data_IF_845578542625
#
_entry.id   IF_845578542625
#
_cell.length_a   1.000
_cell.length_b   1.000
_cell.length_c   1.000
_cell.angle_alpha   90.00
_cell.angle_beta   90.00
_cell.angle_gamma   90.00
#
_symmetry.space_group_name_H-M   'P 1'
#
loop_
_entity.id
_entity.type
_entity.pdbx_description
1 polymer ?
#
# COMPACT_ATOMS: atom_id res chain seq x y z
N UNK A 1 -23.44 0.55 18.16
CA UNK A 1 -22.74 0.85 17.16
C UNK A 1 -21.70 1.76 17.63
N UNK A 2 -21.65 2.58 17.99
CA UNK A 2 -20.37 4.01 18.16
C UNK A 2 -19.31 3.37 18.71
N UNK A 3 -19.31 2.28 19.61
CA UNK A 3 -18.08 1.89 19.88
C UNK A 3 -16.96 0.60 18.89
N UNK A 4 -17.87 -0.21 18.06
CA UNK A 4 -16.85 -1.09 17.26
C UNK A 4 -16.24 0.06 16.35
N UNK A 5 -16.37 1.24 15.70
CA UNK A 5 -15.61 1.29 14.75
C UNK A 5 -14.31 2.00 15.54
N UNK A 6 -13.76 2.66 16.69
CA UNK A 6 -12.41 2.98 17.56
C UNK A 6 -11.89 1.75 17.99
N UNK A 7 -12.60 0.78 18.11
CA UNK A 7 -12.11 -0.81 18.32
C UNK A 7 -11.30 -1.41 16.99
N UNK A 8 -12.16 -0.70 15.78
CA UNK A 8 -11.71 -1.58 14.36
C UNK A 8 -10.33 -0.70 14.12
N UNK A 9 -10.40 0.43 14.41
CA UNK A 9 -9.52 1.55 14.31
C UNK A 9 -8.42 0.77 14.91
N UNK A 10 -8.31 1.02 16.29
CA UNK A 10 -7.03 0.44 16.94
C UNK A 10 -6.46 -1.23 16.68
N UNK A 11 -7.01 -1.99 16.31
CA UNK A 11 -7.22 -3.15 15.89
C UNK A 11 -6.25 -3.25 14.46
N UNK A 12 -6.68 -2.65 13.54
CA UNK A 12 -5.65 -2.17 12.32
C UNK A 12 -4.56 -1.94 12.67
N UNK A 13 -4.72 -0.84 13.39
CA UNK A 13 -3.58 0.34 13.36
C UNK A 13 -2.33 -0.84 14.51
N UNK A 14 -2.60 -1.67 15.40
CA UNK A 14 -1.93 -2.37 16.20
C UNK A 14 -1.41 -3.34 15.52
N UNK A 15 -2.13 -4.03 14.92
CA UNK A 15 -2.00 -5.14 13.54
C UNK A 15 -0.50 -4.81 12.73
N UNK A 16 -0.80 -3.51 11.95
CA UNK A 16 -0.15 -2.89 10.65
C UNK A 16 1.15 -2.66 11.35
N UNK A 17 1.41 -2.00 12.57
CA UNK A 17 2.37 -1.81 13.20
C UNK A 17 3.40 -2.87 13.64
N UNK A 18 2.86 -4.05 14.16
CA UNK A 18 3.21 -5.03 14.20
C UNK A 18 3.75 -5.76 13.10
N UNK A 19 3.05 -5.36 11.83
CA UNK A 19 3.43 -6.08 10.70
C UNK A 19 4.79 -5.50 9.73
N UNK A 20 4.96 -4.05 10.37
CA UNK A 20 6.37 -3.28 9.25
C UNK A 20 7.62 -3.55 10.09
N UNK A 21 7.70 -4.99 10.88
CA UNK A 21 9.24 -5.18 11.51
C UNK A 21 9.58 -5.40 10.34
N UNK A 22 10.87 -6.23 10.50
CA UNK A 22 12.07 -6.85 9.78
C UNK A 22 11.13 -7.72 8.80
N UNK A 23 11.37 -7.85 7.50
CA UNK A 23 10.44 -8.63 6.79
C UNK A 23 11.39 -9.08 5.76
N UNK A 24 11.40 -10.28 5.37
CA UNK A 24 12.32 -10.69 4.13
C UNK A 24 11.34 -10.54 2.95
N UNK A 25 12.67 -9.85 2.16
CA UNK A 25 12.30 -9.69 0.86
C UNK A 25 12.34 -10.89 -0.10
N UNK A 26 11.24 -11.14 -0.28
CA UNK A 26 10.65 -12.13 -1.53
C UNK A 26 10.51 -11.42 -2.97
N UNK A 27 11.40 -11.78 -3.74
CA UNK A 27 11.03 -11.16 -4.97
C UNK A 27 9.68 -11.06 -5.70
N UNK A 28 8.99 -12.34 -5.88
CA UNK A 28 7.84 -12.84 -6.21
C UNK A 28 6.78 -11.76 -5.55
N UNK A 29 7.04 -11.25 -4.01
CA UNK A 29 5.95 -10.56 -3.42
C UNK A 29 5.94 -9.46 -3.96
N UNK A 30 7.43 -8.72 -3.97
CA UNK A 30 7.25 -7.36 -4.68
C UNK A 30 6.75 -7.32 -6.40
N UNK A 31 7.02 -8.28 -6.84
CA UNK A 31 6.52 -8.21 -8.72
C UNK A 31 5.03 -8.21 -8.21
N UNK A 32 4.17 -9.21 -7.70
CA UNK A 32 2.76 -9.52 -7.15
C UNK A 32 2.06 -8.06 -6.97
N UNK A 33 2.92 -7.45 -5.30
CA UNK A 33 2.16 -6.12 -5.42
C UNK A 33 2.09 -4.99 -6.21
N UNK A 34 3.30 -4.49 -6.95
CA UNK A 34 3.78 -3.77 -7.81
C UNK A 34 2.56 -4.46 -9.00
N UNK A 35 2.26 -5.52 -9.94
CA UNK A 35 0.83 -5.75 -10.17
C UNK A 35 0.07 -5.45 -10.11
N UNK A 36 -0.34 -5.51 -8.57
CA UNK A 36 -1.61 -5.66 -8.39
C UNK A 36 -1.92 -3.88 -8.13
N UNK A 37 -1.22 -3.03 -7.61
CA UNK A 37 -0.76 -1.79 -7.27
C UNK A 37 -1.25 -1.16 -8.92
N UNK A 38 -0.55 -1.71 -10.18
CA UNK A 38 -0.92 -1.14 -11.47
C UNK A 38 -2.24 -1.30 -11.89
N UNK A 39 -2.62 -2.85 -11.50
CA UNK A 39 -3.77 -3.42 -11.98
C UNK A 39 -5.07 -3.00 -11.65
N UNK A 40 -4.64 -2.12 -10.47
CA UNK A 40 -5.73 -1.38 -9.65
C UNK A 40 -5.99 -0.04 -9.98
N UNK A 41 -4.78 0.31 -10.37
CA UNK A 41 -4.60 1.80 -11.39
C UNK A 41 -5.42 1.87 -12.36
N UNK A 42 -5.33 0.97 -13.08
CA UNK A 42 -5.71 0.81 -14.92
C UNK A 42 -6.87 0.67 -15.12
N UNK A 43 -7.51 -0.49 -13.56
CA UNK A 43 -9.17 -0.81 -13.78
C UNK A 43 -9.94 0.20 -13.34
N UNK A 44 -9.25 1.33 -12.25
CA UNK A 44 -9.96 2.02 -11.91
C UNK A 44 -9.71 3.71 -13.22
N UNK A 45 -9.00 3.57 -13.65
CA UNK A 45 -8.47 4.86 -14.68
C UNK A 45 -9.93 4.40 -15.79
N UNK A 46 -9.95 2.76 -15.73
CA UNK A 46 -11.13 2.33 -17.13
C UNK A 46 -12.32 2.99 -16.81
N UNK A 47 -12.56 2.61 -14.83
CA UNK A 47 -14.15 2.91 -14.62
C UNK A 47 -14.60 4.19 -14.43
N UNK A 48 -13.11 4.94 -14.61
CA UNK A 48 -13.28 6.37 -14.33
C UNK A 48 -13.28 7.34 -15.92
N UNK A 49 -13.08 6.42 -17.10
CA UNK A 49 -13.66 6.63 -18.04
C UNK A 49 -14.84 7.96 -18.22
N UNK A 50 -14.91 9.16 -18.96
CA UNK A 50 -15.71 9.98 -18.63
C UNK A 50 -16.32 11.07 -17.31
N UNK A 51 -15.42 10.89 -15.81
CA UNK A 51 -15.30 11.39 -15.13
C UNK A 51 -14.00 11.77 -14.68
N UNK A 52 -13.85 13.23 -15.63
CA UNK A 52 -12.56 13.99 -15.85
C UNK A 52 -12.32 14.10 -14.46
N UNK A 53 -12.81 15.01 -13.52
CA UNK A 53 -12.78 15.44 -12.19
C UNK A 53 -11.83 13.87 -11.39
N UNK A 54 -12.92 13.07 -11.52
CA UNK A 54 -12.49 12.18 -10.73
C UNK A 54 -10.91 11.37 -11.06
N UNK A 55 -10.79 11.01 -12.68
CA UNK A 55 -9.88 10.56 -13.28
C UNK A 55 -8.62 11.40 -12.87
N UNK A 56 -8.51 13.40 -12.65
CA UNK A 56 -7.67 13.71 -12.32
C UNK A 56 -7.46 13.54 -11.39
N UNK A 57 -8.08 13.59 -9.99
CA UNK A 57 -7.96 13.44 -8.62
C UNK A 57 -7.40 11.91 -8.43
N UNK A 58 -7.72 10.49 -9.10
CA UNK A 58 -6.78 9.88 -9.49
C UNK A 58 -5.20 9.51 -9.39
N UNK A 59 -5.31 10.47 -10.52
CA UNK A 59 -3.34 10.79 -11.14
C UNK A 59 -3.22 11.70 -10.14
N UNK A 60 -3.62 12.64 -9.86
CA UNK A 60 -2.67 13.63 -8.81
C UNK A 60 -2.39 12.39 -7.83
N UNK A 61 -3.45 12.12 -6.81
CA UNK A 61 -3.36 11.26 -5.92
C UNK A 61 -2.09 9.75 -5.77
N UNK A 62 -2.20 9.24 -7.51
CA UNK A 62 -1.24 8.33 -7.40
C UNK A 62 0.30 8.96 -7.61
N UNK A 63 0.20 10.56 -8.39
CA UNK A 63 1.63 10.74 -8.61
C UNK A 63 2.01 10.98 -7.13
N UNK A 64 1.41 11.76 -6.05
CA UNK A 64 1.78 11.96 -4.60
C UNK A 64 1.85 10.62 -3.92
N UNK A 65 1.19 9.98 -4.09
CA UNK A 65 1.64 8.67 -3.41
C UNK A 65 2.77 7.87 -4.31
N UNK A 66 3.29 8.24 -5.19
CA UNK A 66 4.61 7.68 -5.38
C UNK A 66 5.32 8.50 -5.41
N UNK A 67 5.35 10.06 -5.32
CA UNK A 67 6.34 10.86 -4.58
C UNK A 67 7.17 10.42 -3.60
N UNK A 68 5.40 9.65 -2.26
CA UNK A 68 5.67 9.77 -0.61
C UNK A 68 6.25 7.93 -1.01
N UNK A 69 6.03 7.18 -1.83
CA UNK A 69 7.00 6.01 -1.84
C UNK A 69 7.88 5.78 -1.92
N UNK A 70 8.68 6.89 -2.90
CA UNK A 70 9.97 7.59 -3.06
C UNK A 70 10.74 7.21 -2.08
N UNK A 71 10.27 8.92 -1.11
CA UNK A 71 10.99 9.23 0.08
C UNK A 71 10.84 8.08 1.29
N UNK A 72 9.95 6.98 1.29
CA UNK A 72 9.82 6.21 1.82
C UNK A 72 10.71 5.06 1.31
N UNK A 73 11.18 4.96 0.38
CA UNK A 73 12.13 3.76 0.28
C UNK A 73 13.67 4.26 0.23
N UNK A 74 13.74 5.60 0.42
CA UNK A 74 14.96 6.39 0.70
C UNK A 74 15.28 5.99 2.45
N UNK A 75 14.18 6.09 3.07
CA UNK A 75 14.13 5.94 4.57
C UNK A 75 14.27 4.28 5.10
N UNK A 76 13.81 3.43 4.10
CA UNK A 76 13.94 2.12 3.98
C UNK A 76 15.41 1.71 4.54
N UNK A 77 15.70 0.38 5.69
CA UNK A 77 16.89 0.07 6.37
C UNK A 77 16.90 -1.19 5.04
N UNK A 78 17.94 -1.48 3.83
CA UNK A 78 18.05 -2.34 3.32
C UNK A 78 19.36 -2.97 4.02
N UNK A 79 19.10 -4.24 4.18
CA UNK A 79 20.13 -5.27 4.82
C UNK A 79 20.15 -6.71 3.48
N UNK A 80 21.38 -7.02 3.27
CA UNK A 80 21.79 -7.71 2.50
C UNK A 80 22.88 -8.55 3.67
N UNK A 81 22.61 -9.74 3.94
CA UNK A 81 22.77 -10.80 4.56
C UNK A 81 23.52 -12.05 4.28
N UNK A 82 24.22 -12.71 4.61
CA UNK A 82 24.33 -14.05 3.86
C UNK A 82 23.05 -15.08 3.86
N UNK A 83 21.87 -14.89 5.09
CA UNK A 83 21.18 -15.47 5.37
C UNK A 83 19.90 -14.95 3.94
N UNK A 84 20.28 -14.00 3.52
CA UNK A 84 19.25 -13.23 2.68
C UNK A 84 19.04 -11.97 2.43
N UNK A 85 18.07 -11.49 1.62
CA UNK A 85 17.56 -9.94 1.52
C UNK A 85 16.31 -9.61 2.82
N UNK A 86 16.82 -8.39 3.54
CA UNK A 86 15.88 -8.19 4.78
C UNK A 86 15.60 -6.76 4.44
N UNK A 87 14.31 -6.18 4.84
CA UNK A 87 14.38 -4.93 4.43
C UNK A 87 13.21 -4.51 5.46
N UNK A 88 13.43 -3.06 6.17
CA UNK A 88 12.71 -2.23 7.48
C UNK A 88 12.42 -1.49 7.09
N UNK A 89 10.83 -1.31 6.60
CA UNK A 89 10.30 0.08 5.84
C UNK A 89 10.38 1.31 7.02
N UNK A 90 10.23 2.50 6.51
CA UNK A 90 9.90 3.27 7.61
C UNK A 90 8.26 2.84 8.13
N UNK A 91 7.92 2.90 9.13
CA UNK A 91 6.59 3.17 9.71
C UNK A 91 5.80 4.18 9.55
N UNK A 92 6.24 5.41 9.58
CA UNK A 92 5.32 6.48 9.65
C UNK A 92 4.72 6.70 8.37
N UNK A 93 5.30 6.34 7.28
CA UNK A 93 4.51 6.35 5.92
C UNK A 93 3.91 5.91 5.65
N UNK A 94 4.01 4.22 5.57
CA UNK A 94 3.04 3.16 6.04
C UNK A 94 2.44 3.15 5.92
N UNK A 95 2.67 3.68 7.54
CA UNK A 95 0.99 3.67 8.32
C UNK A 95 0.01 4.96 7.79
N UNK A 96 0.56 6.55 8.10
CA UNK A 96 -0.56 7.32 7.44
C UNK A 96 -1.12 7.24 6.22
N UNK A 97 -0.23 6.26 5.13
CA UNK A 97 -1.06 6.00 3.75
C UNK A 97 -2.40 4.85 3.87
N UNK A 98 -1.47 4.05 4.55
CA UNK A 98 -2.67 2.79 4.72
C UNK A 98 -4.08 3.50 5.85
N UNK A 99 -3.55 4.00 6.95
CA UNK A 99 -4.57 4.23 8.01
C UNK A 99 -5.54 5.42 6.99
N UNK A 100 -5.25 6.33 6.08
CA UNK A 100 -5.94 7.39 4.95
C UNK A 100 -7.12 6.46 4.42
N UNK A 101 -6.37 5.58 4.03
CA UNK A 101 -7.34 4.25 3.21
C UNK A 101 -8.09 3.72 3.85
N UNK A 102 -7.62 2.70 5.07
CA UNK A 102 -8.71 2.40 5.83
C UNK A 102 -9.97 3.21 6.44
N UNK A 103 -9.39 4.42 6.99
CA UNK A 103 -10.47 5.07 7.21
C UNK A 103 -11.49 5.66 5.82
N UNK A 104 -11.08 6.15 5.22
CA UNK A 104 -11.95 6.02 3.68
C UNK A 104 -12.70 5.12 3.46
N UNK A 105 -12.59 3.82 3.55
CA UNK A 105 -12.84 2.22 3.63
C UNK A 105 -14.04 2.04 4.48
N UNK A 106 -13.83 2.43 5.86
CA UNK A 106 -14.82 2.42 7.43
C UNK A 106 -15.69 3.49 7.08
N UNK A 107 -15.50 4.53 6.63
CA UNK A 107 -16.24 5.60 6.33
C UNK A 107 -17.54 5.42 5.23
N UNK A 108 -17.09 5.33 4.19
CA UNK A 108 -18.07 4.25 2.56
C UNK A 108 -18.50 3.14 3.84
N UNK A 109 -18.23 2.42 3.89
CA UNK A 109 -18.96 0.93 4.65
C UNK A 109 -20.02 1.32 5.71
N UNK A 110 -19.54 2.45 6.68
CA UNK A 110 -20.43 3.51 7.55
C UNK A 110 -21.98 3.96 6.58
N UNK A 111 -21.57 4.58 5.74
CA UNK A 111 -22.65 5.12 5.09
C UNK A 111 -23.42 3.86 4.14
N UNK A 112 -22.87 2.84 3.67
CA UNK A 112 -23.80 1.99 2.84
C UNK A 112 -24.59 1.17 4.33
N UNK A 113 -23.69 1.20 5.34
CA UNK A 113 -24.55 0.26 6.48
C UNK A 113 -25.70 1.48 6.83
N UNK A 114 -25.44 2.98 6.97
CA UNK A 114 -26.65 3.57 7.33
C UNK A 114 -28.19 3.88 5.73
N UNK A 115 -27.39 3.57 4.80
CA UNK A 115 -28.11 3.09 3.83
C UNK A 115 -29.27 2.16 3.81
N UNK A 116 -29.00 0.99 4.39
CA UNK A 116 -29.27 -0.17 4.30
C UNK A 116 -30.51 0.08 5.41
N UNK A 117 -30.00 1.08 7.23
CA UNK A 117 -30.81 0.62 8.04
C UNK A 117 -31.76 1.78 8.21
N UNK A 118 -31.59 3.01 7.80
CA UNK A 118 -32.27 4.67 8.25
C UNK A 118 -32.20 5.21 6.98
N UNK A 119 -32.44 4.50 5.45
CA UNK A 119 -32.83 4.91 4.12
C UNK A 119 -31.92 6.10 3.68
N UNK A 120 -31.29 6.21 4.16
CA UNK A 120 -30.00 7.95 4.03
C UNK A 120 -29.84 7.88 1.93
N UNK A 121 -30.45 8.53 1.61
CA UNK A 121 -29.24 8.46 0.27
C UNK A 121 -28.02 8.12 0.26
N UNK A 122 -27.62 7.34 -0.66
CA UNK A 122 -26.19 6.47 -0.87
C UNK A 122 -25.98 7.37 -2.11
N UNK A 123 -25.00 7.62 -1.90
CA UNK A 123 -23.92 7.98 -3.41
C UNK A 123 -23.78 7.10 -4.18
N UNK A 124 -24.86 6.57 -5.27
CA UNK A 124 -23.83 4.94 -5.97
C UNK A 124 -22.55 5.27 -6.96
N UNK A 125 -22.08 6.01 -6.50
CA UNK A 125 -20.96 6.42 -7.37
C UNK A 125 -19.36 5.96 -6.48
N UNK A 126 -19.09 5.26 -6.17
CA UNK A 126 -18.09 5.03 -4.47
C UNK A 126 -16.63 5.12 -5.43
N UNK A 127 -16.46 5.01 -6.57
CA UNK A 127 -15.31 5.33 -6.94
C UNK A 127 -15.22 6.85 -7.94
N UNK A 128 -16.65 7.35 -8.45
CA UNK A 128 -16.58 8.56 -9.08
C UNK A 128 -16.31 9.65 -8.19
N UNK A 129 -17.12 9.57 -6.95
CA UNK A 129 -16.38 10.75 -6.17
C UNK A 129 -14.70 11.10 -5.85
N UNK A 130 -14.52 12.38 -6.34
CA UNK A 130 -12.90 12.43 -6.65
C UNK A 130 -12.24 12.05 -5.19
N UNK A 131 -12.55 12.60 -3.98
CA UNK A 131 -12.09 12.70 -3.17
C UNK A 131 -11.98 10.72 -2.74
N UNK A 132 -12.91 9.96 -2.94
CA UNK A 132 -12.44 8.41 -3.05
C UNK A 132 -10.65 8.24 -4.17
N UNK A 133 -11.14 8.33 -5.55
CA UNK A 133 -10.31 8.39 -6.58
C UNK A 133 -8.86 9.14 -6.09
N UNK A 134 -8.50 10.38 -5.67
CA UNK A 134 -7.22 10.58 -4.54
C UNK A 134 -7.09 9.29 -3.56
N UNK A 135 -7.42 9.13 -2.71
CA UNK A 135 -7.08 7.99 -1.73
C UNK A 135 -6.87 6.52 -2.57
N UNK A 136 -7.24 6.21 -3.52
CA UNK A 136 -7.23 4.63 -4.24
C UNK A 136 -5.96 5.12 -5.11
N UNK A 137 -6.00 6.26 -5.57
CA UNK A 137 -4.66 6.74 -6.68
C UNK A 137 -3.15 7.02 -5.41
N UNK A 138 -3.38 7.60 -4.45
CA UNK A 138 -2.74 7.62 -2.90
C UNK A 138 -1.94 6.16 -2.89
N UNK A 139 -2.24 5.21 -2.55
CA UNK A 139 -2.53 4.30 -1.68
C UNK A 139 -2.04 3.26 -3.02
N UNK A 140 -2.15 3.26 -4.32
CA UNK A 140 -1.74 2.48 -5.05
C UNK A 140 -0.48 3.03 -5.96
N UNK A 141 -0.44 4.25 -5.91
CA UNK A 141 0.60 4.94 -6.53
C UNK A 141 1.97 4.97 -5.01
N UNK A 142 2.18 5.17 -4.04
CA UNK A 142 2.64 4.61 -2.77
C UNK A 142 3.08 3.22 -2.79
N UNK A 143 2.01 1.90 -2.78
CA UNK A 143 3.11 0.79 -2.46
C UNK A 143 3.62 0.31 -4.16
N UNK A 144 2.62 1.13 -5.20
CA UNK A 144 3.22 0.52 -6.66
C UNK A 144 4.73 1.32 -6.41
N UNK A 145 5.01 2.39 -6.55
CA UNK A 145 6.56 2.71 -6.70
C UNK A 145 7.37 1.83 -5.65
N UNK A 146 6.80 2.09 -4.60
CA UNK A 146 7.73 1.26 -3.21
C UNK A 146 8.22 0.32 -3.56
N UNK A 147 7.28 -0.88 -3.91
CA UNK A 147 7.64 -2.09 -4.09
C UNK A 147 8.56 -2.45 -5.37
N UNK A 148 8.07 -1.36 -6.65
CA UNK A 148 9.22 -1.46 -8.12
C UNK A 148 10.34 -0.94 -7.30
N UNK A 149 10.27 0.05 -6.54
CA UNK A 149 12.24 0.15 -6.30
C UNK A 149 12.83 -0.39 -5.36
N UNK A 150 12.02 -1.27 -4.78
CA UNK A 150 12.68 -2.59 -3.70
C UNK A 150 13.30 -3.62 -4.43
N UNK A 151 11.91 -3.73 -6.14
CA UNK A 151 12.31 -4.81 -6.92
C UNK A 151 13.53 -4.31 -7.96
N UNK A 152 14.05 -3.42 -7.94
CA UNK A 152 15.10 -2.26 -8.55
C UNK A 152 16.19 -2.60 -7.68
N UNK A 153 16.44 -2.45 -6.47
CA UNK A 153 17.38 -2.55 -5.88
C UNK A 153 17.77 -4.11 -5.70
N UNK A 154 17.16 -4.96 -5.66
CA UNK A 154 17.17 -6.39 -5.36
C UNK A 154 17.91 -7.18 -6.87
N UNK A 155 17.48 -6.63 -7.67
CA UNK A 155 17.84 -7.12 -8.94
C UNK A 155 19.42 -6.46 -8.85
N UNK A 156 19.55 -5.23 -8.63
CA UNK A 156 20.97 -4.44 -8.80
C UNK A 156 22.10 -4.78 -7.75
N UNK A 157 21.48 -5.80 -6.45
CA UNK A 157 22.20 -6.26 -5.36
C UNK A 157 22.89 -7.69 -5.28
N UNK A 158 24.07 -7.89 -5.71
CA UNK A 158 24.43 -9.06 -5.87
C UNK A 158 24.57 -9.64 -4.08
N UNK A 159 23.89 -10.83 -4.22
CA UNK A 159 23.63 -11.72 -2.76
C UNK A 159 25.40 -11.78 -1.64
N UNK A 160 25.80 -11.29 -0.65
CA UNK A 160 26.48 -11.47 -0.25
C UNK A 160 26.92 -13.57 -0.17
N UNK A 161 27.97 -14.04 -0.58
CA UNK A 161 28.38 -15.74 -0.61
C UNK A 161 28.37 -15.90 0.73
N UNK A 162 27.72 -17.08 1.24
CA UNK A 162 27.44 -17.35 2.33
C UNK A 162 29.02 -18.64 2.44
N UNK A 163 29.70 -17.82 4.04
CA UNK A 163 30.89 -18.07 4.36
C UNK A 163 30.45 -19.81 3.97
N UNK A 164 31.67 -20.45 3.21
CA UNK A 164 31.80 -21.99 3.38
C UNK A 164 32.60 -22.30 4.35
N UNK A 165 31.41 -23.14 5.02
CA UNK A 165 31.41 -23.68 6.75
C UNK A 165 32.75 -24.60 6.60
N UNK A 166 33.67 -24.73 7.37
CA UNK A 166 35.00 -25.81 6.85
C UNK A 166 34.64 -27.33 6.93
N UNK A 167 33.37 -27.50 7.83
CA UNK A 167 32.47 -28.67 8.01
C UNK A 167 31.55 -28.84 6.71
N UNK A 168 31.48 -27.98 5.81
CA UNK A 168 31.05 -28.33 4.33
C UNK A 168 31.47 -29.65 3.30
N UNK A 169 32.89 -29.12 3.70
CA UNK A 169 34.24 -29.85 2.68
C UNK A 169 34.01 -30.80 2.91
N UNK A 170 33.67 -32.32 2.47
CA UNK A 170 33.79 -33.34 2.68
C UNK A 170 34.83 -33.76 1.47
#
# INVERSE_FOLDING_TARGET
>A
MLLLVPLAIWRIYSRLKRMMGRNKSELWRHVAYAAVAGVTLAALAVVLIGKWQALAALLVGAAVGAALGHRNMKLTRLQNTAEGFFYTQNRRFGLLVTMLFFGRLIYRLFEAYLHMHDHLPLDPDFVGNPLSAVVFGLTAGFWGCYHLMLLRWRRSVKPVPRPIDIFDIK
#
